data_IF_471291123713
#
_entry.id   IF_471291123713
#
_cell.length_a   1.000
_cell.length_b   1.000
_cell.length_c   1.000
_cell.angle_alpha   90.00
_cell.angle_beta   90.00
_cell.angle_gamma   90.00
#
_symmetry.space_group_name_H-M   'P 1'
#
loop_
_entity.id
_entity.type
_entity.pdbx_description
1 polymer ?
#
# COMPACT_ATOMS: atom_id res chain seq x y z
N UNK A 1 -12.83 -9.56 -11.47
CA UNK A 1 -13.05 -10.23 -10.25
C UNK A 1 -12.18 -9.15 -9.45
N UNK A 2 -12.74 -9.00 -8.12
CA UNK A 2 -11.79 -8.15 -7.14
C UNK A 2 -10.36 -8.80 -7.06
N UNK A 3 -9.30 -8.04 -6.64
CA UNK A 3 -8.00 -8.48 -5.77
C UNK A 3 -8.10 -9.36 -4.51
N UNK A 4 -7.18 -9.88 -3.91
CA UNK A 4 -7.02 -10.41 -2.70
C UNK A 4 -5.59 -9.45 -2.06
N UNK A 5 -5.86 -9.04 -1.28
CA UNK A 5 -5.09 -8.15 -0.52
C UNK A 5 -4.40 -8.86 0.34
N UNK A 6 -2.92 -9.22 0.57
CA UNK A 6 -1.72 -9.48 1.66
C UNK A 6 -0.84 -8.80 2.40
N UNK A 7 -0.89 -8.37 3.51
CA UNK A 7 -0.45 -7.62 4.16
C UNK A 7 0.89 -7.89 4.68
N UNK A 8 2.26 -7.50 4.16
CA UNK A 8 4.04 -8.34 4.46
C UNK A 8 3.75 -8.44 5.68
N UNK A 9 4.98 -8.88 6.13
CA UNK A 9 4.91 -8.97 8.15
C UNK A 9 5.29 -7.99 8.51
N UNK A 10 6.42 -7.13 7.74
CA UNK A 10 7.09 -6.23 8.61
C UNK A 10 5.64 -5.31 8.28
N UNK A 11 4.86 -4.73 7.83
CA UNK A 11 3.65 -4.10 7.78
C UNK A 11 2.50 -4.40 8.83
N UNK A 12 2.46 -5.53 9.31
CA UNK A 12 1.47 -5.43 9.92
C UNK A 12 2.35 -5.41 11.51
N UNK A 13 3.41 -5.75 11.82
CA UNK A 13 4.12 -6.05 12.78
C UNK A 13 4.96 -4.28 13.09
N UNK A 14 4.90 -3.26 11.72
CA UNK A 14 5.71 -2.23 12.39
C UNK A 14 4.77 -1.21 11.63
N UNK A 15 4.58 -1.38 10.30
CA UNK A 15 3.99 -0.20 9.49
C UNK A 15 2.56 0.42 10.31
N UNK A 16 1.17 -0.76 10.57
CA UNK A 16 0.25 -0.47 10.74
C UNK A 16 0.19 -0.20 12.12
N UNK A 17 0.98 -0.32 13.44
CA UNK A 17 0.90 -0.09 14.97
C UNK A 17 1.32 1.22 14.57
N UNK A 18 1.92 2.09 13.84
CA UNK A 18 2.39 2.65 14.03
C UNK A 18 1.67 3.90 13.05
N UNK A 19 0.23 4.02 12.89
CA UNK A 19 -0.11 5.18 12.16
C UNK A 19 -1.31 4.94 13.21
N UNK A 20 -1.36 6.78 13.39
CA UNK A 20 -2.49 7.29 14.59
C UNK A 20 -4.06 6.45 13.94
N UNK A 21 -5.14 6.01 14.97
CA UNK A 21 -5.78 4.91 14.69
C UNK A 21 -7.23 5.55 13.83
N UNK A 22 -7.48 6.91 13.91
CA UNK A 22 -8.16 7.69 12.82
C UNK A 22 -7.64 7.48 11.24
N UNK A 23 -6.32 7.78 11.09
CA UNK A 23 -5.75 7.37 9.78
C UNK A 23 -5.14 5.83 9.36
N UNK A 24 -5.08 5.11 10.05
CA UNK A 24 -5.15 3.57 10.36
C UNK A 24 -6.22 3.18 9.31
N UNK A 25 -7.42 3.28 10.13
CA UNK A 25 -8.95 3.07 9.70
C UNK A 25 -9.15 3.74 8.15
N UNK A 26 -8.57 4.91 7.64
CA UNK A 26 -8.79 5.20 6.48
C UNK A 26 -7.99 4.50 5.78
N UNK A 27 -7.19 4.32 6.01
CA UNK A 27 -5.95 3.80 5.00
C UNK A 27 -6.09 2.86 4.91
N UNK A 28 -6.69 1.79 5.44
CA UNK A 28 -7.32 0.25 5.48
C UNK A 28 -8.77 0.16 4.54
N UNK A 29 -9.48 1.16 4.93
CA UNK A 29 -10.39 1.33 4.11
C UNK A 29 -10.27 1.47 2.27
N UNK A 30 -9.40 2.98 2.20
CA UNK A 30 -8.81 2.70 1.03
C UNK A 30 -8.22 1.36 0.37
N UNK A 31 -7.72 1.43 0.92
CA UNK A 31 -6.64 0.13 0.37
C UNK A 31 -7.85 -1.25 -0.11
N UNK A 32 -8.64 -1.54 0.73
CA UNK A 32 -9.99 -2.23 0.35
C UNK A 32 -10.34 -1.86 -0.73
N UNK A 33 -11.26 -0.70 -0.89
CA UNK A 33 -12.02 -0.31 -1.52
C UNK A 33 -11.47 -0.15 -3.05
N UNK A 34 -10.12 0.93 -3.56
CA UNK A 34 -9.24 0.65 -4.55
C UNK A 34 -8.82 -0.31 -4.56
N UNK A 35 -7.37 -1.13 -4.40
CA UNK A 35 -6.62 -1.64 -4.75
C UNK A 35 -7.54 -3.17 -4.84
N UNK A 36 -8.64 -3.78 -4.18
CA UNK A 36 -9.20 -4.92 -4.66
C UNK A 36 -9.74 -4.86 -6.02
N UNK A 37 -10.21 -3.21 -6.13
CA UNK A 37 -11.37 -2.91 -7.61
C UNK A 37 -10.32 -3.09 -8.83
N UNK A 38 -9.42 -1.59 -8.89
CA UNK A 38 -8.42 -1.76 -9.52
C UNK A 38 -6.95 -1.00 -9.28
N UNK A 39 -6.35 -2.13 -8.99
CA UNK A 39 -4.77 -1.60 -8.52
C UNK A 39 -3.68 -1.10 -9.46
N UNK A 40 -4.62 -1.53 -10.76
CA UNK A 40 -3.30 -1.15 -12.00
C UNK A 40 -3.53 0.48 -12.08
N UNK A 41 -5.05 0.87 -12.28
CA UNK A 41 -5.36 1.95 -12.68
C UNK A 41 -5.03 3.16 -11.83
N UNK A 42 -5.42 2.65 -9.99
CA UNK A 42 -5.67 3.59 -8.89
C UNK A 42 -4.54 3.72 -8.37
N UNK A 43 -3.47 3.45 -8.90
CA UNK A 43 -2.06 3.28 -8.07
C UNK A 43 -1.03 3.54 -9.20
N UNK A 44 0.50 4.41 -9.08
CA UNK A 44 1.31 4.72 -9.88
C UNK A 44 2.17 3.96 -9.79
N UNK A 45 3.28 3.62 -10.93
CA UNK A 45 3.80 2.92 -11.13
C UNK A 45 5.28 3.40 -10.81
N UNK A 46 6.20 2.71 -9.72
CA UNK A 46 7.53 3.45 -9.54
C UNK A 46 8.67 3.03 -10.48
N UNK A 47 9.91 3.76 -10.07
CA UNK A 47 10.87 3.43 -10.90
C UNK A 47 12.35 3.64 -9.94
N UNK A 48 13.56 3.19 -10.66
CA UNK A 48 14.63 2.48 -9.82
C UNK A 48 14.52 1.46 -9.08
N UNK A 49 14.84 1.81 -7.38
CA UNK A 49 15.42 0.55 -6.80
C UNK A 49 13.44 -0.46 -6.19
N UNK A 50 12.58 0.99 -6.83
CA UNK A 50 11.05 0.36 -6.63
C UNK A 50 10.87 0.03 -7.67
N UNK A 51 11.25 -0.25 -8.89
CA UNK A 51 10.44 -0.55 -10.18
C UNK A 51 10.04 -2.01 -9.68
N UNK A 52 8.62 -2.02 -10.36
CA UNK A 52 8.26 -3.24 -10.16
C UNK A 52 6.81 -3.13 -9.00
N UNK A 53 6.89 -2.27 -8.40
CA UNK A 53 6.02 -1.56 -7.46
C UNK A 53 5.04 -0.36 -7.58
N UNK A 54 4.54 0.21 -7.07
CA UNK A 54 2.99 1.04 -7.19
C UNK A 54 2.71 1.61 -5.71
N UNK A 55 2.62 2.71 -6.14
CA UNK A 55 2.15 3.18 -4.76
C UNK A 55 0.62 4.02 -4.75
N UNK A 56 -0.21 3.75 -3.85
CA UNK A 56 -1.43 4.55 -3.55
C UNK A 56 -1.43 5.51 -2.63
N UNK A 57 -1.77 6.68 -2.59
CA UNK A 57 -1.47 8.06 -1.92
C UNK A 57 -2.84 8.15 -1.58
N UNK A 58 -2.80 8.40 -0.07
CA UNK A 58 -4.25 8.39 1.05
C UNK A 58 -3.61 9.70 1.52
N UNK A 59 -4.27 10.64 1.55
CA UNK A 59 -3.68 11.99 1.92
C UNK A 59 -2.25 11.77 2.07
N UNK A 60 -1.63 12.07 3.28
CA UNK A 60 -0.13 12.53 3.44
C UNK A 60 0.61 11.06 3.20
N UNK A 61 -0.23 10.29 3.74
CA UNK A 61 0.34 8.36 3.59
C UNK A 61 0.71 8.17 2.02
N UNK A 62 1.65 7.08 2.21
CA UNK A 62 1.98 6.24 0.92
C UNK A 62 1.60 4.71 0.93
N UNK A 63 0.81 4.43 0.19
CA UNK A 63 1.05 2.42 0.24
C UNK A 63 2.00 2.25 -0.68
N UNK A 64 3.19 1.07 -0.84
CA UNK A 64 3.41 0.77 -1.42
C UNK A 64 2.93 -0.70 -1.60
N UNK A 65 3.05 -1.07 -2.95
CA UNK A 65 2.45 -2.30 -3.07
C UNK A 65 2.97 -3.16 -4.69
N UNK A 66 2.82 -4.07 -4.25
CA UNK A 66 3.26 -4.56 -6.19
C UNK A 66 1.78 -5.56 -6.15
N UNK A 67 1.70 -6.20 -7.61
CA UNK A 67 0.53 -7.29 -8.25
C UNK A 67 1.21 -8.62 -8.89
N UNK A 68 0.80 -9.22 -8.21
CA UNK A 68 1.22 -10.91 -8.91
C UNK A 68 -0.24 -11.33 -8.99
N UNK A 69 -0.50 -12.17 -10.08
CA UNK A 69 -2.12 -12.25 -10.51
C UNK A 69 -3.07 -10.91 -9.91
N UNK A 70 -3.90 -11.98 -9.35
CA UNK A 70 -4.74 -11.17 -8.52
C UNK A 70 -4.69 -10.99 -7.51
N UNK A 71 -3.45 -10.63 -6.20
CA UNK A 71 -2.88 -10.56 -5.33
C UNK A 71 -2.01 -9.50 -5.56
N UNK A 72 -2.59 -8.13 -4.46
CA UNK A 72 -1.64 -6.77 -3.94
C UNK A 72 -1.10 -7.58 -2.74
N UNK A 73 -0.12 -7.04 -3.24
CA UNK A 73 1.28 -7.23 -1.84
C UNK A 73 1.32 -5.96 -1.23
N UNK A 74 0.81 -5.46 0.02
CA UNK A 74 0.96 -4.61 0.26
C UNK A 74 2.38 -4.54 0.99
N UNK A 75 3.35 -3.72 0.51
CA UNK A 75 5.18 -4.08 1.14
C UNK A 75 5.17 -2.80 2.11
N UNK A 76 4.54 -1.80 2.24
CA UNK A 76 5.17 -0.76 3.12
C UNK A 76 4.12 0.12 3.14
N UNK A 77 3.96 1.06 4.41
CA UNK A 77 2.65 1.75 4.52
C UNK A 77 3.46 3.03 5.68
N UNK A 78 3.94 3.96 5.21
CA UNK A 78 4.59 5.40 5.95
C UNK A 78 3.88 6.36 5.10
N UNK A 79 4.58 7.81 5.64
CA UNK A 79 4.34 9.11 5.52
C UNK A 79 5.90 9.49 4.38
N UNK A 80 5.68 10.31 3.32
CA UNK A 80 6.30 10.63 1.82
C UNK A 80 7.91 10.14 2.29
N UNK A 81 8.71 10.53 3.47
CA UNK A 81 10.00 10.28 3.29
C UNK A 81 10.38 8.98 4.12
N UNK A 82 9.51 8.32 4.92
CA UNK A 82 9.81 7.31 5.86
C UNK A 82 9.86 5.94 4.98
N UNK A 83 8.52 5.95 3.62
CA UNK A 83 8.14 4.79 2.83
C UNK A 83 9.54 4.77 2.17
N UNK A 84 9.84 5.23 1.68
CA UNK A 84 10.62 4.80 0.39
C UNK A 84 12.56 5.19 0.98
N UNK A 85 12.47 4.64 2.14
CA UNK A 85 13.69 4.54 2.91
C UNK A 85 13.68 2.38 3.27
N UNK A 86 12.40 2.08 2.94
CA UNK A 86 12.33 0.61 3.13
C UNK A 86 12.82 -0.61 2.16
#
# INVERSE_FOLDING_TARGET
MPHTIIYGKSVVANDIPAIPAPNREQIKRAIHSRLTADPVGLGKPLSGRYRGFRRLRVGDWRVIYRIVDMTVYIHAIGIRRDVYGR
#
